data_IF_944820400533
#
_entry.id   IF_944820400533
#
_cell.length_a   1.000
_cell.length_b   1.000
_cell.length_c   1.000
_cell.angle_alpha   90.00
_cell.angle_beta   90.00
_cell.angle_gamma   90.00
#
_symmetry.space_group_name_H-M   'P 1'
#
loop_
_entity.id
_entity.type
_entity.pdbx_description
1 polymer ?
#
# COMPACT_ATOMS: atom_id res chain seq x y z
N UNK A 1 21.15 -9.79 16.43
CA UNK A 1 21.41 -10.59 15.55
C UNK A 1 20.39 -11.54 14.91
N UNK A 2 19.37 -10.83 14.15
CA UNK A 2 17.75 -11.47 13.41
C UNK A 2 18.10 -12.93 13.47
N UNK A 3 17.22 -13.84 14.45
CA UNK A 3 16.73 -15.19 14.30
C UNK A 3 17.08 -15.95 13.12
N UNK A 4 17.52 -17.00 13.07
CA UNK A 4 17.10 -17.81 11.87
C UNK A 4 15.79 -18.06 11.29
N UNK A 5 14.93 -17.89 11.99
CA UNK A 5 13.39 -17.83 11.58
C UNK A 5 12.76 -16.68 10.87
N UNK A 6 13.76 -15.27 11.37
CA UNK A 6 13.19 -14.24 10.65
C UNK A 6 14.15 -14.48 8.65
N UNK A 7 15.40 -14.71 9.05
CA UNK A 7 16.07 -14.77 7.72
C UNK A 7 15.62 -16.21 6.80
N UNK A 8 14.76 -16.64 7.05
CA UNK A 8 14.14 -17.79 6.40
C UNK A 8 12.65 -17.41 6.09
N UNK A 9 12.19 -16.85 6.92
CA UNK A 9 10.93 -15.60 6.49
C UNK A 9 11.02 -15.00 5.22
N UNK A 10 11.97 -14.04 5.93
CA UNK A 10 12.26 -12.95 4.86
C UNK A 10 12.47 -13.53 3.00
N UNK A 11 13.49 -14.82 3.53
CA UNK A 11 13.87 -15.74 1.69
C UNK A 11 12.64 -16.40 1.15
N UNK A 12 12.05 -16.46 2.07
CA UNK A 12 10.40 -17.26 1.96
C UNK A 12 9.89 -15.45 1.08
N UNK A 13 9.59 -15.25 1.54
CA UNK A 13 8.72 -13.86 1.24
C UNK A 13 9.48 -13.77 -0.06
N UNK A 14 10.61 -13.09 -0.17
CA UNK A 14 11.15 -13.01 -0.87
C UNK A 14 10.98 -13.48 -2.56
N UNK A 15 10.85 -14.72 -2.30
CA UNK A 15 10.80 -16.28 -3.33
C UNK A 15 9.28 -16.23 -3.62
N UNK A 16 7.98 -15.40 -3.56
CA UNK A 16 6.93 -16.05 -3.34
C UNK A 16 6.32 -14.49 -4.18
N UNK A 17 7.75 -13.22 -3.85
CA UNK A 17 7.17 -12.19 -4.90
C UNK A 17 6.76 -12.03 -6.55
N UNK A 18 7.50 -13.17 -7.17
CA UNK A 18 7.37 -12.70 -9.00
C UNK A 18 5.92 -13.58 -8.79
N UNK A 19 5.78 -14.64 -7.64
CA UNK A 19 4.47 -15.55 -7.95
C UNK A 19 3.30 -14.45 -7.94
N UNK A 20 3.31 -13.59 -6.81
CA UNK A 20 2.38 -13.09 -6.36
C UNK A 20 2.33 -11.64 -7.84
N UNK A 21 3.36 -11.38 -7.97
CA UNK A 21 3.16 -10.15 -9.14
C UNK A 21 2.44 -10.99 -10.48
N UNK A 22 2.86 -12.26 -11.26
CA UNK A 22 2.00 -12.95 -11.67
C UNK A 22 0.52 -13.29 -11.42
N UNK A 23 -0.10 -13.46 -10.49
CA UNK A 23 -1.17 -13.52 -9.98
C UNK A 23 -1.95 -12.05 -10.13
N UNK A 24 -1.46 -11.09 -10.16
CA UNK A 24 -1.80 -9.68 -10.34
C UNK A 24 -2.01 -9.69 -11.26
N UNK A 25 -0.99 -9.78 -12.88
CA UNK A 25 -0.93 -9.27 -13.36
C UNK A 25 -2.31 -10.23 -14.44
N UNK A 26 -2.53 -11.82 -13.89
CA UNK A 26 -3.45 -12.61 -14.30
C UNK A 26 -4.61 -11.94 -14.17
N UNK A 27 -5.15 -11.47 -13.04
CA UNK A 27 -6.07 -10.46 -12.55
C UNK A 27 -6.56 -9.03 -13.69
N UNK A 28 -5.63 -8.74 -13.60
CA UNK A 28 -5.39 -7.41 -14.26
C UNK A 28 -6.54 -7.80 -15.91
N UNK A 29 -5.99 -8.94 -16.45
CA UNK A 29 -6.74 -9.50 -17.47
C UNK A 29 -8.05 -8.55 -17.24
N UNK A 30 -8.83 -9.23 -16.05
CA UNK A 30 -10.07 -9.11 -15.69
C UNK A 30 -10.60 -7.88 -15.10
N UNK A 31 -9.81 -7.04 -14.40
CA UNK A 31 -10.11 -5.71 -13.67
C UNK A 31 -8.57 -4.85 -13.68
N UNK A 32 -8.54 -4.08 -14.56
CA UNK A 32 -7.66 -3.64 -15.11
C UNK A 32 -6.67 -2.67 -14.53
N UNK A 33 -7.98 -2.10 -13.49
CA UNK A 33 -7.24 -1.04 -12.07
C UNK A 33 -6.38 -1.95 -11.18
N UNK A 34 -5.91 -3.42 -11.47
CA UNK A 34 -5.36 -4.51 -10.71
C UNK A 34 -3.61 -4.02 -11.54
N UNK A 35 -3.82 -3.52 -12.69
CA UNK A 35 -2.58 -3.27 -13.60
C UNK A 35 -1.78 -1.80 -13.32
N UNK A 36 -2.42 -1.12 -12.37
CA UNK A 36 -2.68 0.10 -11.38
C UNK A 36 -1.53 0.48 -10.63
N UNK A 37 -0.27 0.96 -10.69
CA UNK A 37 0.60 1.18 -9.73
C UNK A 37 1.02 0.10 -8.79
N UNK A 38 1.67 -0.98 -9.55
CA UNK A 38 1.94 -2.18 -8.75
C UNK A 38 3.04 -2.36 -8.37
N UNK A 39 4.01 -1.01 -8.41
CA UNK A 39 5.42 -1.28 -8.06
C UNK A 39 5.42 -0.55 -6.36
N UNK A 40 4.17 -0.01 -6.53
CA UNK A 40 3.81 0.76 -4.91
C UNK A 40 3.60 -0.40 -4.01
N UNK A 41 2.80 -1.51 -4.87
CA UNK A 41 2.09 -2.61 -3.48
C UNK A 41 3.48 -3.55 -3.04
N UNK A 42 4.38 -2.94 -3.48
CA UNK A 42 5.53 -3.97 -3.33
C UNK A 42 6.85 -2.84 -2.80
N UNK A 43 6.39 -1.53 -2.26
CA UNK A 43 7.00 -0.78 -1.47
C UNK A 43 8.03 0.25 -2.31
N UNK A 44 8.06 -0.08 -3.82
CA UNK A 44 8.79 1.12 -4.57
C UNK A 44 8.17 2.33 -5.29
N UNK A 45 8.23 3.06 -4.88
CA UNK A 45 7.82 4.39 -5.16
C UNK A 45 8.87 5.08 -5.67
N UNK A 46 8.29 6.03 -6.81
CA UNK A 46 9.42 6.97 -7.58
C UNK A 46 9.86 8.04 -6.83
N UNK A 47 9.45 8.31 -5.87
CA UNK A 47 9.45 9.89 -4.75
C UNK A 47 9.09 9.17 -3.30
N UNK A 48 10.30 8.99 -2.51
CA UNK A 48 10.55 8.63 -1.68
C UNK A 48 10.06 10.02 -0.50
N UNK A 49 9.22 10.27 -0.24
CA UNK A 49 8.47 11.86 0.38
C UNK A 49 9.65 11.91 1.84
N UNK A 50 10.55 13.04 1.67
CA UNK A 50 11.71 13.15 2.73
C UNK A 50 11.11 13.95 4.06
N UNK A 51 10.78 13.20 5.56
CA UNK A 51 10.21 13.97 6.36
C UNK A 51 9.64 12.89 7.59
N UNK A 52 9.84 13.16 8.86
CA UNK A 52 9.25 12.75 9.78
C UNK A 52 7.53 12.41 10.43
N UNK A 53 6.84 13.66 9.73
CA UNK A 53 5.90 13.86 10.53
C UNK A 53 4.71 13.27 8.89
N UNK A 54 4.79 11.67 9.40
CA UNK A 54 4.23 10.84 8.50
C UNK A 54 2.67 10.04 9.34
N UNK A 55 1.33 10.58 8.90
CA UNK A 55 0.55 9.33 9.17
C UNK A 55 0.33 8.90 8.34
N UNK A 56 0.12 7.38 8.49
CA UNK A 56 -0.30 6.47 7.42
C UNK A 56 -1.36 5.75 8.20
N UNK A 57 -2.31 5.59 6.86
CA UNK A 57 -3.86 5.18 7.00
C UNK A 57 -3.85 4.09 5.92
N UNK A 58 -4.32 2.50 6.72
CA UNK A 58 -4.05 1.41 5.47
C UNK A 58 -5.59 1.04 5.85
N UNK A 59 -6.54 1.10 4.94
CA UNK A 59 -7.72 0.62 4.27
C UNK A 59 -7.76 -0.53 3.39
N UNK A 60 -8.54 -1.83 3.78
CA UNK A 60 -8.19 -2.93 2.96
C UNK A 60 -9.35 -2.96 2.10
N UNK A 61 -10.78 -2.34 2.52
CA UNK A 61 -12.50 -2.55 2.27
C UNK A 61 -12.42 -1.30 1.60
N UNK A 62 -13.66 -1.56 0.50
CA UNK A 62 -14.07 -0.09 -0.20
C UNK A 62 -14.95 0.51 0.77
N UNK A 63 -15.40 -0.05 1.84
CA UNK A 63 -16.33 0.76 3.57
C UNK A 63 -15.06 1.63 3.88
N UNK A 64 -13.87 0.66 4.21
CA UNK A 64 -12.76 1.35 4.70
C UNK A 64 -12.48 2.33 4.32
N UNK A 65 -12.19 2.47 2.80
CA UNK A 65 -11.50 4.20 1.98
C UNK A 65 -12.23 4.82 1.74
N UNK A 66 -13.55 4.16 2.00
CA UNK A 66 -14.50 5.70 2.10
C UNK A 66 -15.19 6.55 3.74
N UNK A 67 -14.44 5.46 5.13
CA UNK A 67 -14.27 6.47 5.76
C UNK A 67 -12.93 7.11 6.02
N UNK A 68 -12.14 6.85 5.38
CA UNK A 68 -10.97 6.90 5.82
C UNK A 68 -10.71 8.45 4.74
N UNK A 69 -11.15 8.55 3.47
CA UNK A 69 -11.47 9.98 3.28
C UNK A 69 -12.05 10.85 3.87
N UNK A 70 -13.08 10.39 4.49
CA UNK A 70 -13.44 11.50 5.26
C UNK A 70 -12.64 12.13 6.77
N UNK A 71 -12.02 11.22 7.44
CA UNK A 71 -10.88 10.95 8.28
C UNK A 71 -9.91 11.94 7.64
N UNK A 72 -9.42 11.79 6.26
CA UNK A 72 -8.23 12.54 5.76
C UNK A 72 -8.51 13.95 5.84
N UNK A 73 -9.97 14.41 5.24
CA UNK A 73 -10.68 15.65 5.09
C UNK A 73 -10.29 16.30 6.20
N UNK A 74 -11.09 15.35 7.62
CA UNK A 74 -10.81 16.52 9.08
C UNK A 74 -9.49 16.34 8.98
N UNK A 75 -8.31 15.50 8.84
CA UNK A 75 -7.34 15.47 9.26
C UNK A 75 -6.19 16.81 8.78
N UNK A 76 -6.96 17.43 7.21
CA UNK A 76 -6.33 18.29 6.63
C UNK A 76 -6.26 19.71 6.96
N UNK A 77 -7.74 19.72 7.59
CA UNK A 77 -8.84 20.95 8.40
C UNK A 77 -7.67 21.27 9.60
N UNK A 78 -8.02 20.23 10.13
CA UNK A 78 -7.06 20.12 12.02
C UNK A 78 -5.36 20.12 11.68
N UNK A 79 -4.81 19.84 10.90
CA UNK A 79 -3.21 20.22 10.57
C UNK A 79 -2.51 19.79 9.49
N UNK A 80 -2.84 20.83 8.47
CA UNK A 80 -2.35 20.76 6.93
C UNK A 80 -0.90 20.65 7.16
N UNK A 81 -0.16 20.78 7.71
CA UNK A 81 1.66 20.28 7.91
C UNK A 81 1.57 18.61 7.83
N UNK A 82 0.71 17.46 8.27
CA UNK A 82 0.89 16.50 8.46
C UNK A 82 1.03 15.94 6.87
N UNK A 83 1.99 14.80 6.83
CA UNK A 83 2.11 13.77 5.73
C UNK A 83 1.09 13.00 5.76
N UNK A 84 0.00 12.64 5.03
CA UNK A 84 -0.88 11.51 5.05
C UNK A 84 -0.13 10.57 3.77
N UNK A 85 -0.20 9.54 4.41
CA UNK A 85 0.53 8.03 3.49
C UNK A 85 -1.19 7.14 3.13
N UNK A 86 -1.85 7.07 2.55
CA UNK A 86 -3.05 5.96 2.27
C UNK A 86 -2.90 5.17 1.55
N UNK A 87 -2.68 3.84 2.08
CA UNK A 87 -2.83 2.55 1.12
C UNK A 87 -4.07 1.52 1.39
N UNK A 88 -4.40 1.70 -0.08
CA UNK A 88 -5.16 0.70 -0.21
C UNK A 88 -5.11 -0.58 -1.10
N UNK A 89 -5.76 -1.81 -1.07
CA UNK A 89 -5.65 -2.99 -1.68
C UNK A 89 -6.78 -3.36 -2.98
N UNK A 90 -7.91 -1.79 -2.15
CA UNK A 90 -8.93 -2.34 -3.84
C UNK A 90 -8.99 -1.21 -4.98
N UNK A 91 -8.78 -2.07 -6.11
CA UNK A 91 -9.07 -1.22 -7.28
C UNK A 91 -9.84 0.41 -7.37
N UNK A 92 -11.01 0.16 -6.39
CA UNK A 92 -12.13 1.01 -6.64
C UNK A 92 -11.55 2.24 -5.47
N UNK A 93 -10.72 2.40 -4.76
CA UNK A 93 -10.07 3.21 -3.47
C UNK A 93 -10.15 4.48 -3.64
N UNK A 94 -9.44 4.87 -5.08
CA UNK A 94 -8.61 6.08 -5.76
C UNK A 94 -10.34 6.99 -6.14
#
# INVERSE_FOLDING_TARGET
>A
MRSLSLRLYGAVTWLIQPFVRRKLRRRAVAEPGYAVAVEERFGHYPTTPAGTDWCWIHAVSLGEARAAAILIDELRRQAPGIRLLLTHGTATGR
#
